data_IF_229769641939
#
_entry.id   IF_229769641939
#
_cell.length_a   1.000
_cell.length_b   1.000
_cell.length_c   1.000
_cell.angle_alpha   90.00
_cell.angle_beta   90.00
_cell.angle_gamma   90.00
#
_symmetry.space_group_name_H-M   'P 1'
#
loop_
_entity.id
_entity.type
_entity.pdbx_description
1 polymer ?
#
# COMPACT_ATOMS: atom_id res chain seq x y z
N UNK A 1 16.81 -25.50 -7.61
CA UNK A 1 16.62 -24.21 -6.93
C UNK A 1 17.24 -23.09 -8.13
N UNK A 2 16.16 -22.30 -8.86
CA UNK A 2 16.98 -21.04 -9.66
C UNK A 2 17.45 -20.46 -8.98
N UNK A 3 18.02 -19.51 -9.28
CA UNK A 3 18.71 -18.10 -8.28
C UNK A 3 18.11 -17.40 -9.10
N UNK A 4 17.05 -16.58 -8.79
CA UNK A 4 16.28 -15.59 -9.18
C UNK A 4 17.46 -14.70 -9.87
N UNK A 5 17.31 -14.27 -11.14
CA UNK A 5 18.53 -12.97 -11.62
C UNK A 5 18.30 -11.61 -10.45
N UNK A 6 19.56 -10.77 -10.09
CA UNK A 6 19.60 -10.08 -9.59
C UNK A 6 18.70 -8.64 -10.09
N UNK A 7 18.90 -8.85 -11.33
CA UNK A 7 17.87 -7.89 -11.67
C UNK A 7 16.60 -7.51 -12.04
N UNK A 8 15.86 -8.63 -12.00
CA UNK A 8 14.48 -9.00 -11.78
C UNK A 8 14.00 -9.04 -10.21
N UNK A 9 15.08 -9.20 -9.22
CA UNK A 9 14.60 -8.53 -7.37
C UNK A 9 15.01 -7.36 -7.81
N UNK A 10 15.29 -6.37 -8.19
CA UNK A 10 16.08 -4.92 -8.26
C UNK A 10 14.82 -4.56 -9.18
N UNK A 11 13.81 -4.59 -10.26
CA UNK A 11 12.69 -4.10 -10.95
C UNK A 11 11.71 -4.70 -9.41
N UNK A 12 11.24 -6.05 -9.13
CA UNK A 12 10.41 -5.62 -8.38
C UNK A 12 10.58 -5.04 -7.28
N UNK A 13 11.28 -4.67 -6.25
CA UNK A 13 10.99 -3.75 -5.47
C UNK A 13 10.92 -2.26 -5.34
N UNK A 14 11.46 -1.78 -6.59
CA UNK A 14 11.49 -0.47 -7.83
C UNK A 14 9.97 0.04 -7.52
N UNK A 15 9.30 -1.31 -8.37
CA UNK A 15 8.07 -1.43 -8.50
C UNK A 15 7.10 -1.10 -7.26
N UNK A 16 7.27 -2.19 -6.50
CA UNK A 16 6.60 -1.85 -5.05
C UNK A 16 7.14 -0.53 -4.55
N UNK A 17 8.70 -0.07 -4.28
CA UNK A 17 8.54 1.72 -4.13
C UNK A 17 7.73 2.46 -4.47
N UNK A 18 7.63 2.57 -5.80
CA UNK A 18 6.95 3.56 -7.09
C UNK A 18 5.31 3.11 -6.44
N UNK A 19 5.15 2.44 -6.96
CA UNK A 19 3.52 1.68 -6.97
C UNK A 19 3.08 2.39 -5.19
N UNK A 20 4.12 2.20 -4.11
CA UNK A 20 3.43 2.31 -2.94
C UNK A 20 3.62 4.33 -2.66
N UNK A 21 4.70 4.84 -3.42
CA UNK A 21 4.91 5.95 -3.01
C UNK A 21 3.52 6.78 -4.28
N UNK A 22 2.85 6.23 -4.96
CA UNK A 22 1.78 6.59 -5.99
C UNK A 22 0.52 6.78 -5.06
N UNK A 23 0.18 5.37 -4.11
CA UNK A 23 -0.25 5.74 -2.98
C UNK A 23 -0.45 6.76 -2.12
N UNK A 24 0.70 6.69 -1.75
CA UNK A 24 1.10 7.70 -0.81
C UNK A 24 0.58 9.42 -1.27
N UNK A 25 1.16 9.59 -2.66
CA UNK A 25 0.75 10.91 -3.29
C UNK A 25 -0.72 11.21 -2.95
N UNK A 26 -1.79 10.00 -3.19
CA UNK A 26 -3.29 10.14 -3.34
C UNK A 26 -3.52 10.84 -1.86
N UNK A 27 -3.18 10.16 -0.91
CA UNK A 27 -2.95 10.30 0.61
C UNK A 27 -2.56 11.41 1.46
N UNK A 28 -1.84 11.86 0.92
CA UNK A 28 -0.91 13.30 1.74
C UNK A 28 -2.16 14.55 0.26
N UNK A 29 -2.32 14.10 -1.01
CA UNK A 29 -3.62 14.75 -1.96
C UNK A 29 -4.68 14.92 -0.87
N UNK A 30 -5.20 13.75 -0.73
CA UNK A 30 -6.26 13.84 0.37
C UNK A 30 -6.35 14.76 2.27
N UNK A 31 -5.45 14.64 2.60
CA UNK A 31 -4.95 15.24 3.42
C UNK A 31 -4.98 16.58 3.34
N UNK A 32 -3.73 16.96 2.22
CA UNK A 32 -3.57 18.75 2.09
C UNK A 32 -5.31 19.23 1.61
N UNK A 33 -6.02 18.75 1.06
CA UNK A 33 -7.41 19.44 0.89
C UNK A 33 -8.64 19.31 1.45
N UNK A 34 -8.50 18.23 2.18
CA UNK A 34 -9.65 18.07 3.10
C UNK A 34 -9.55 17.59 4.60
N UNK A 35 -7.88 17.58 4.67
CA UNK A 35 -7.63 17.37 6.41
C UNK A 35 -7.57 16.34 6.44
N UNK A 36 -7.59 15.68 8.18
CA UNK A 36 -7.87 14.41 8.24
C UNK A 36 -9.26 13.55 8.14
N UNK A 37 -10.09 14.31 7.96
CA UNK A 37 -11.31 13.76 7.72
C UNK A 37 -11.86 14.07 6.27
N UNK A 38 -11.09 13.44 5.45
CA UNK A 38 -11.24 13.65 4.02
C UNK A 38 -13.00 12.67 3.42
N UNK A 39 -13.43 11.89 4.29
CA UNK A 39 -14.13 11.01 3.86
C UNK A 39 -15.61 11.38 4.98
N UNK A 40 -16.59 12.24 4.82
CA UNK A 40 -17.24 12.54 5.49
C UNK A 40 -18.10 11.56 5.91
N UNK A 41 -18.59 10.25 4.77
CA UNK A 41 -19.44 9.02 5.23
C UNK A 41 -18.68 8.07 6.29
N UNK A 42 -17.22 8.47 6.51
CA UNK A 42 -16.66 7.97 6.79
C UNK A 42 -16.32 7.55 8.80
N UNK A 43 -16.59 6.79 9.07
CA UNK A 43 -16.21 6.83 10.28
C UNK A 43 -14.78 7.44 11.42
N UNK A 44 -14.41 8.07 11.92
CA UNK A 44 -13.13 8.73 12.49
C UNK A 44 -12.03 7.66 12.78
N UNK A 45 -11.85 6.89 12.86
CA UNK A 45 -11.13 5.69 12.99
C UNK A 45 -10.39 5.40 11.50
N UNK A 46 -11.37 5.49 10.32
CA UNK A 46 -11.14 5.35 9.57
C UNK A 46 -10.48 6.21 8.51
N UNK A 47 -11.05 7.26 8.88
CA UNK A 47 -10.42 8.36 8.24
C UNK A 47 -9.10 9.14 8.72
N UNK A 48 -8.70 8.65 10.15
CA UNK A 48 -7.15 8.65 11.16
C UNK A 48 -6.39 7.79 10.02
N UNK A 49 -7.10 6.14 10.36
CA UNK A 49 -6.18 5.41 9.08
C UNK A 49 -5.89 6.05 7.76
N UNK A 50 -6.42 6.61 6.89
CA UNK A 50 -6.20 6.80 5.75
C UNK A 50 -4.96 7.78 5.38
N UNK A 51 -5.56 8.88 6.47
CA UNK A 51 -4.51 10.03 6.91
C UNK A 51 -3.37 9.59 7.43
N UNK A 52 -3.22 8.91 8.09
CA UNK A 52 -1.81 8.32 8.14
C UNK A 52 -1.07 7.48 7.55
N UNK A 53 -1.44 7.01 6.09
CA UNK A 53 -0.60 6.07 5.20
C UNK A 53 0.04 7.24 3.97
N UNK A 54 -0.75 8.91 4.42
CA UNK A 54 -0.11 10.12 3.83
C UNK A 54 1.58 9.75 4.51
N UNK A 55 2.00 9.37 5.60
CA UNK A 55 2.96 9.39 6.03
C UNK A 55 3.87 7.98 6.45
N UNK A 56 2.82 6.81 6.02
CA UNK A 56 3.49 5.47 6.35
C UNK A 56 4.04 5.01 5.11
N UNK A 57 3.28 5.49 3.62
CA UNK A 57 3.29 5.31 2.24
C UNK A 57 5.05 5.86 1.90
N UNK A 58 5.16 6.80 2.18
CA UNK A 58 6.59 7.73 1.91
C UNK A 58 7.30 6.38 2.82
N UNK A 59 7.68 6.63 3.83
CA UNK A 59 8.32 6.31 4.94
C UNK A 59 8.19 4.59 4.32
N UNK A 60 7.34 4.06 3.83
CA UNK A 60 8.11 2.24 3.40
C UNK A 60 8.59 1.83 1.88
N UNK A 61 8.35 3.56 1.00
CA UNK A 61 8.57 3.81 -0.04
C UNK A 61 10.33 3.89 0.08
N UNK A 62 10.70 5.03 1.19
CA UNK A 62 12.10 4.94 1.55
C UNK A 62 13.08 4.34 1.65
N UNK A 63 12.68 3.34 3.09
CA UNK A 63 13.09 2.13 3.22
C UNK A 63 13.52 1.22 2.12
N UNK A 64 12.36 0.82 1.39
CA UNK A 64 12.57 0.61 0.49
C UNK A 64 13.59 0.31 -0.52
N UNK A 65 13.59 1.71 -0.85
CA UNK A 65 14.83 2.70 -1.85
C UNK A 65 16.22 1.95 -1.40
N UNK A 66 16.17 2.37 0.29
CA UNK A 66 17.33 2.13 1.15
C UNK A 66 17.98 0.77 1.01
N UNK A 67 17.00 -0.30 0.82
CA UNK A 67 17.22 -1.66 0.63
C UNK A 67 17.26 -2.18 2.16
N UNK A 68 16.20 -1.66 2.70
CA UNK A 68 16.07 -2.34 3.98
C UNK A 68 14.76 -3.06 4.10
N UNK A 69 15.20 -4.36 4.81
CA UNK A 69 14.45 -5.41 4.91
C UNK A 69 12.84 -4.83 5.80
N UNK A 70 12.58 -4.02 6.76
CA UNK A 70 11.96 -3.41 7.42
C UNK A 70 11.41 -2.68 6.50
N UNK A 71 11.51 -2.06 5.58
CA UNK A 71 10.74 -1.13 4.22
C UNK A 71 9.63 -2.13 3.86
N UNK A 72 10.17 -3.55 3.31
CA UNK A 72 9.32 -4.46 2.32
C UNK A 72 8.24 -5.13 3.69
N UNK A 73 8.70 -5.45 4.76
CA UNK A 73 7.47 -5.62 5.77
C UNK A 73 6.77 -4.44 6.20
N UNK A 74 6.60 -3.35 6.16
CA UNK A 74 6.13 -2.30 6.39
C UNK A 74 4.85 -2.01 5.06
N UNK A 75 6.16 -2.33 4.13
CA UNK A 75 4.68 -2.08 2.86
C UNK A 75 3.93 -3.41 3.07
N UNK A 76 4.40 -3.99 3.20
CA UNK A 76 3.31 -5.41 3.38
C UNK A 76 2.30 -5.31 3.87
N UNK A 77 2.71 -5.15 5.29
CA UNK A 77 1.64 -4.68 6.37
C UNK A 77 0.69 -3.22 6.06
N UNK A 78 1.13 -2.20 5.71
CA UNK A 78 0.73 -1.28 5.38
C UNK A 78 -0.60 -1.78 3.74
N UNK A 79 -0.40 -2.41 2.85
CA UNK A 79 -1.18 -3.14 1.87
C UNK A 79 -2.04 -3.70 2.15
N UNK A 80 -1.54 -4.59 3.40
CA UNK A 80 -2.91 -5.94 3.82
C UNK A 80 -3.77 -4.84 4.48
N UNK A 81 -3.05 -3.73 5.40
CA UNK A 81 -4.68 -3.25 6.11
C UNK A 81 -5.39 -2.43 5.70
N UNK A 82 -4.57 -1.23 4.64
CA UNK A 82 -5.80 -0.74 3.77
C UNK A 82 -6.25 -1.49 2.78
N UNK A 83 -5.76 -3.07 2.28
CA UNK A 83 -6.68 -3.56 1.44
C UNK A 83 -7.78 -3.85 2.74
N UNK A 84 -7.70 -4.23 3.77
CA UNK A 84 -8.56 -4.84 4.56
C UNK A 84 -10.19 -3.32 4.76
N UNK A 85 -9.00 -2.14 5.08
CA UNK A 85 -9.75 -0.72 5.57
C UNK A 85 -10.72 -0.51 4.10
N UNK A 86 -10.16 -0.89 2.94
CA UNK A 86 -11.20 -0.45 1.43
C UNK A 86 -11.77 -1.61 1.51
N UNK A 87 -11.74 -3.24 1.89
CA UNK A 87 -12.63 -4.01 1.84
C UNK A 87 -14.23 -4.05 2.51
N UNK A 88 -13.61 -3.44 4.09
CA UNK A 88 -14.31 -2.66 4.87
C UNK A 88 -15.50 -1.73 4.29
N UNK A 89 -14.54 -0.38 4.00
CA UNK A 89 -15.59 0.73 3.26
C UNK A 89 -16.44 0.01 2.17
N UNK A 90 -16.09 -0.84 1.52
CA UNK A 90 -16.85 -0.58 0.10
C UNK A 90 -17.96 -1.86 0.89
N UNK A 91 -17.79 -3.15 1.10
CA UNK A 91 -18.73 -3.96 1.87
C UNK A 91 -19.81 -3.51 3.05
N UNK A 92 -18.99 -2.80 3.71
CA UNK A 92 -19.78 -2.83 5.40
C UNK A 92 -20.30 -1.35 5.63
N UNK A 93 -19.78 -0.34 4.57
CA UNK A 93 -20.22 0.97 4.74
C UNK A 93 -20.93 1.25 3.73
N UNK A 94 -20.23 1.18 2.71
CA UNK A 94 -21.07 1.81 1.20
C UNK A 94 -22.42 0.91 0.25
N UNK A 95 -22.23 -0.50 0.76
CA UNK A 95 -22.64 -1.47 0.46
C UNK A 95 -22.85 -1.82 -1.25
N UNK A 96 -21.40 -1.59 -2.05
CA UNK A 96 -20.39 -1.89 -3.51
C UNK A 96 -20.28 -2.92 -3.31
N UNK A 97 -19.32 -3.18 -4.80
CA UNK A 97 -19.00 -4.13 -4.94
C UNK A 97 -17.50 -4.33 -5.39
N UNK A 98 -16.61 -5.39 -5.44
CA UNK A 98 -15.47 -4.76 -5.66
C UNK A 98 -15.24 -4.32 -7.38
N UNK A 99 -16.17 -5.01 -8.16
CA UNK A 99 -16.09 -4.73 -9.78
C UNK A 99 -16.77 -3.47 -9.62
N UNK A 100 -17.32 -3.04 -9.21
CA UNK A 100 -17.97 -1.45 -8.91
C UNK A 100 -16.58 -0.54 -8.46
N UNK A 101 -15.62 -0.79 -7.69
CA UNK A 101 -14.74 0.16 -6.74
C UNK A 101 -13.39 0.04 -7.51
N UNK A 102 -13.06 0.92 -8.93
CA UNK A 102 -12.07 0.85 -8.97
C UNK A 102 -10.65 0.82 -8.67
N UNK A 103 -11.07 1.91 -7.52
CA UNK A 103 -10.10 1.72 -6.13
C UNK A 103 -9.67 1.08 -5.51
N UNK A 104 -10.85 -0.05 -5.45
CA UNK A 104 -10.24 -1.37 -4.57
C UNK A 104 -9.77 -2.35 -5.59
N UNK A 105 -10.07 -2.33 -6.78
CA UNK A 105 -9.41 -3.52 -7.21
C UNK A 105 -8.03 -3.04 -7.43
N UNK A 106 -7.48 -1.98 -7.58
CA UNK A 106 -6.11 -1.44 -7.47
C UNK A 106 -5.22 -1.28 -6.24
N UNK A 107 -5.78 -1.62 -5.17
CA UNK A 107 -5.58 -1.77 -3.87
C UNK A 107 -5.31 -3.38 -4.19
N UNK A 108 -6.16 -4.18 -4.21
CA UNK A 108 -6.43 -5.75 -4.34
C UNK A 108 -5.40 -6.06 -5.15
N UNK A 109 -5.01 -5.82 -6.58
CA UNK A 109 -4.09 -6.20 -7.37
C UNK A 109 -2.77 -5.96 -6.54
N UNK A 110 -2.34 -4.73 -6.19
CA UNK A 110 -1.25 -4.37 -5.28
C UNK A 110 -0.75 -5.05 -4.53
N UNK A 111 -1.63 -5.27 -3.53
CA UNK A 111 -1.48 -6.23 -2.19
C UNK A 111 -1.14 -7.44 -2.66
N UNK A 112 -1.93 -8.18 -3.15
CA UNK A 112 -1.05 -9.80 -4.17
C UNK A 112 -0.16 -9.56 -4.96
N UNK A 113 0.49 -8.55 -5.14
CA UNK A 113 1.70 -8.01 -5.88
C UNK A 113 2.66 -8.11 -5.09
N UNK A 114 2.60 -7.21 -3.89
CA UNK A 114 3.46 -7.16 -3.07
C UNK A 114 4.12 -7.77 -1.95
N UNK A 115 3.07 -8.63 -1.42
CA UNK A 115 2.86 -9.61 -0.80
C UNK A 115 3.39 -11.16 -1.49
N UNK A 116 2.97 -11.58 -2.34
CA UNK A 116 3.65 -12.46 -3.29
C UNK A 116 5.07 -12.04 -3.70
N UNK A 117 5.38 -11.09 -4.23
CA UNK A 117 7.17 -10.57 -4.10
C UNK A 117 7.29 -10.80 -2.91
N UNK A 118 7.15 -10.88 -1.70
CA UNK A 118 7.79 -10.39 -0.38
C UNK A 118 9.14 -11.67 -0.05
N UNK A 119 8.43 -13.85 -0.09
CA UNK A 119 9.47 -14.12 0.08
C UNK A 119 10.85 -14.26 -0.94
N UNK A 120 10.79 -13.80 -2.51
CA UNK A 120 11.50 -13.25 -3.10
C UNK A 120 12.61 -12.39 -2.94
N UNK A 121 11.84 -11.18 -2.39
CA UNK A 121 12.28 -10.40 -2.15
C UNK A 121 13.04 -9.85 -0.62
N UNK A 122 12.59 -10.13 -0.24
CA UNK A 122 12.92 -9.95 1.71
C UNK A 122 14.43 -11.12 1.70
N UNK A 123 14.92 -12.03 0.87
CA UNK A 123 16.51 -12.64 1.05
C UNK A 123 17.89 -11.92 0.74
N UNK A 124 17.53 -10.98 -0.10
CA UNK A 124 18.23 -9.92 -0.63
C UNK A 124 18.29 -8.27 0.01
N UNK A 125 17.38 -8.07 0.64
CA UNK A 125 17.48 -6.92 1.71
C UNK A 125 18.36 -7.00 2.50
N UNK A 126 19.13 -5.57 3.17
CA UNK A 126 19.49 -5.82 4.46
C UNK A 126 18.76 -6.09 5.89
#
# INVERSE_FOLDING_TARGET
>A
MSRTPRPTVAVVWVIAAVLILVGGVAHVGDLARHGLWAYAWAPSWLNLYWSSLAVLDPLAAVLLLRGKRIGFDLACGVMVTDLAANLYATYGLRDSELLAEPGLQRVLIFALFVSGAAPFVRRWLT
#
